data_IF_724373352374
#
_entry.id   IF_724373352374
#
_cell.length_a   1.000
_cell.length_b   1.000
_cell.length_c   1.000
_cell.angle_alpha   90.00
_cell.angle_beta   90.00
_cell.angle_gamma   90.00
#
_symmetry.space_group_name_H-M   'P 1'
#
loop_
_entity.id
_entity.type
_entity.pdbx_description
1 polymer ?
#
# COMPACT_ATOMS: atom_id res chain seq x y z
N UNK A 1 -20.69 40.28 3.50
CA UNK A 1 -19.58 40.66 2.92
C UNK A 1 -19.48 40.80 1.42
N UNK A 2 -19.73 42.25 1.81
CA UNK A 2 -19.28 43.27 0.51
C UNK A 2 -17.88 43.48 -0.16
N UNK A 3 -17.50 42.87 -1.15
CA UNK A 3 -16.04 42.43 -1.47
C UNK A 3 -15.85 43.79 -1.73
N UNK A 4 -15.07 44.79 -0.93
CA UNK A 4 -13.71 45.62 -1.36
C UNK A 4 -12.45 45.72 -2.57
N UNK A 5 -13.03 46.61 -2.81
CA UNK A 5 -11.84 46.65 -4.57
C UNK A 5 -10.59 47.01 -4.16
N UNK A 6 -9.87 46.68 -3.82
CA UNK A 6 -8.60 46.94 -3.59
C UNK A 6 -7.37 46.39 -4.60
N UNK A 7 -6.51 47.01 -5.23
CA UNK A 7 -5.50 46.25 -6.19
C UNK A 7 -4.85 45.84 -5.72
N UNK A 8 -4.57 44.28 -5.09
CA UNK A 8 -3.22 44.10 -4.54
C UNK A 8 -3.88 42.55 -5.27
N UNK A 9 -3.49 42.30 -6.11
CA UNK A 9 -3.32 40.99 -6.79
C UNK A 9 -2.43 39.80 -5.60
N UNK A 10 -3.59 39.63 -4.71
CA UNK A 10 -3.16 37.46 -4.32
C UNK A 10 -3.05 37.13 -5.50
N UNK A 11 -2.02 36.84 -6.04
CA UNK A 11 -1.57 35.54 -6.41
C UNK A 11 -2.43 34.03 -5.58
N UNK A 12 -3.19 33.97 -5.78
CA UNK A 12 -3.90 32.68 -4.93
C UNK A 12 -2.84 31.77 -6.33
N UNK A 13 -1.95 31.27 -5.77
CA UNK A 13 -1.69 30.21 -6.18
C UNK A 13 -2.39 29.03 -6.22
N UNK A 14 -3.21 29.32 -6.94
CA UNK A 14 -3.87 27.88 -7.24
C UNK A 14 -3.59 26.76 -7.23
N UNK A 15 -3.45 25.87 -6.22
CA UNK A 15 -3.03 24.68 -5.77
C UNK A 15 -3.24 23.55 -7.20
N UNK A 16 -2.46 23.89 -7.66
CA UNK A 16 -2.31 22.66 -9.03
C UNK A 16 -2.46 21.53 -8.21
N UNK A 17 -2.86 20.92 -8.12
CA UNK A 17 -3.40 19.64 -7.48
C UNK A 17 -2.36 19.04 -8.13
N UNK A 18 -1.80 18.17 -7.03
CA UNK A 18 -0.98 17.42 -6.73
C UNK A 18 -0.64 16.34 -7.88
N UNK A 19 -1.35 16.51 -9.42
CA UNK A 19 -1.77 15.80 -10.20
C UNK A 19 -0.47 14.88 -10.40
N UNK A 20 -0.37 13.86 -10.08
CA UNK A 20 0.66 12.76 -10.35
C UNK A 20 2.27 13.49 -11.55
N UNK A 21 2.48 13.48 -9.88
CA UNK A 21 3.26 14.70 -10.08
C UNK A 21 4.69 13.83 -11.21
N UNK A 22 5.15 14.30 -12.02
CA UNK A 22 6.22 14.09 -13.07
C UNK A 22 6.63 12.39 -13.86
N UNK A 23 5.71 11.41 -13.32
CA UNK A 23 6.52 9.88 -13.09
C UNK A 23 7.27 9.95 -11.93
N UNK A 24 7.44 10.45 -11.49
CA UNK A 24 8.64 10.68 -10.60
C UNK A 24 8.45 9.93 -9.47
N UNK A 25 9.27 9.59 -8.66
CA UNK A 25 9.79 9.24 -7.37
C UNK A 25 9.08 9.76 -6.37
N UNK A 26 8.04 9.44 -5.36
CA UNK A 26 7.55 10.16 -4.48
C UNK A 26 8.32 9.76 -3.43
N UNK A 27 8.71 11.04 -2.40
CA UNK A 27 9.12 10.50 -1.47
C UNK A 27 8.27 11.34 -0.33
N UNK A 28 7.37 10.60 0.33
CA UNK A 28 6.49 11.04 0.99
C UNK A 28 7.46 11.76 2.54
N UNK A 29 7.43 13.42 2.73
CA UNK A 29 7.65 13.82 4.45
C UNK A 29 6.34 13.49 5.24
N UNK A 30 5.80 12.96 5.78
CA UNK A 30 4.85 12.64 6.51
C UNK A 30 5.03 12.77 7.81
N UNK A 31 3.99 13.48 8.60
CA UNK A 31 3.41 13.63 9.80
C UNK A 31 2.41 13.31 10.13
N UNK A 32 2.72 11.89 11.15
CA UNK A 32 1.46 11.72 11.68
C UNK A 32 1.18 11.93 13.13
N UNK A 33 0.61 12.97 13.13
CA UNK A 33 -0.36 13.45 14.40
C UNK A 33 -1.42 12.35 15.56
N UNK A 34 -1.25 12.12 16.38
CA UNK A 34 -2.09 11.43 17.23
C UNK A 34 -2.73 12.48 18.16
N UNK A 35 -4.00 12.12 17.97
CA UNK A 35 -4.79 13.15 18.72
C UNK A 35 -5.45 12.86 20.46
N UNK A 36 -5.10 13.09 20.86
CA UNK A 36 -5.90 12.96 22.26
C UNK A 36 -6.49 14.19 22.76
N UNK A 37 -8.04 13.34 22.79
CA UNK A 37 -9.19 14.61 23.20
C UNK A 37 -9.54 13.43 24.22
N UNK A 38 -8.31 13.37 25.37
CA UNK A 38 -8.91 12.82 26.94
C UNK A 38 -9.65 14.02 27.92
N UNK A 39 -9.38 15.56 27.80
CA UNK A 39 -10.53 16.49 28.02
C UNK A 39 -11.88 16.04 27.33
N UNK A 40 -12.39 15.06 26.47
CA UNK A 40 -13.77 14.56 26.66
C UNK A 40 -13.98 12.82 27.03
N UNK A 41 -12.89 12.58 27.23
CA UNK A 41 -12.76 11.49 27.63
C UNK A 41 -12.02 10.17 26.18
N UNK A 42 -11.77 10.88 25.72
CA UNK A 42 -11.39 10.13 24.41
C UNK A 42 -9.88 10.13 24.42
N UNK A 43 -9.10 9.48 24.78
CA UNK A 43 -7.62 9.48 24.75
C UNK A 43 -7.26 8.72 23.74
N UNK A 44 -5.66 9.00 23.81
CA UNK A 44 -5.16 8.58 22.55
C UNK A 44 -4.59 6.98 22.49
N UNK A 45 -5.07 5.83 21.88
CA UNK A 45 -4.96 4.66 21.90
C UNK A 45 -3.42 4.13 21.77
N UNK A 46 -3.10 4.90 21.00
CA UNK A 46 -1.17 4.46 20.90
C UNK A 46 -0.29 5.42 21.04
N UNK A 47 1.18 5.16 20.91
CA UNK A 47 1.96 5.53 21.26
C UNK A 47 2.47 6.17 20.31
N UNK A 48 3.67 7.38 20.31
CA UNK A 48 5.11 7.60 19.31
C UNK A 48 5.48 7.08 18.66
N UNK A 49 6.17 6.02 19.29
CA UNK A 49 6.83 5.18 18.99
C UNK A 49 6.19 4.14 18.60
N UNK A 50 4.92 3.23 19.27
CA UNK A 50 3.85 2.44 18.11
C UNK A 50 3.20 3.05 16.62
N UNK A 51 3.26 4.14 16.65
CA UNK A 51 3.03 4.70 15.47
C UNK A 51 4.10 4.57 14.17
N UNK A 52 5.45 4.93 15.16
CA UNK A 52 6.68 4.81 14.33
C UNK A 52 7.10 3.69 13.57
N UNK A 53 7.25 2.78 14.73
CA UNK A 53 7.03 1.19 14.14
C UNK A 53 6.25 0.60 13.11
N UNK A 54 4.62 1.04 13.32
CA UNK A 54 3.66 0.74 11.82
C UNK A 54 4.34 1.20 11.13
N UNK A 55 4.49 2.55 10.86
CA UNK A 55 5.17 2.70 9.54
C UNK A 55 6.27 2.88 9.21
N UNK A 56 7.45 2.65 9.85
CA UNK A 56 8.78 2.42 9.35
C UNK A 56 9.43 0.85 9.34
N UNK A 57 8.63 0.14 10.27
CA UNK A 57 8.92 -1.09 11.02
C UNK A 57 9.98 -0.90 12.13
N UNK A 58 10.22 -2.03 12.86
CA UNK A 58 10.43 -2.03 14.27
C UNK A 58 12.34 -1.95 13.89
N UNK A 59 13.20 -1.32 13.43
CA UNK A 59 14.30 -0.83 13.36
C UNK A 59 13.84 0.79 12.96
N UNK A 60 13.26 0.99 12.84
CA UNK A 60 12.37 2.57 12.40
C UNK A 60 13.36 3.46 11.23
N UNK A 61 14.28 2.75 10.28
CA UNK A 61 14.79 2.60 9.03
C UNK A 61 13.90 2.80 7.73
N UNK A 62 12.31 2.48 8.02
CA UNK A 62 11.62 2.26 6.99
C UNK A 62 11.75 1.08 5.57
N UNK A 63 12.66 0.27 6.56
CA UNK A 63 12.81 -0.89 5.67
C UNK A 63 11.72 -1.98 5.68
N UNK A 64 10.65 -1.91 6.87
CA UNK A 64 10.12 -2.84 7.33
C UNK A 64 8.45 -1.82 7.45
N UNK A 65 7.36 -2.35 7.94
CA UNK A 65 5.98 -1.30 8.34
C UNK A 65 5.21 -1.09 7.06
N UNK A 66 4.55 0.28 7.08
CA UNK A 66 3.84 0.67 5.80
C UNK A 66 5.07 0.97 4.89
N UNK A 67 6.14 1.21 5.14
CA UNK A 67 7.06 2.30 3.96
C UNK A 67 7.55 1.06 3.44
N UNK A 68 7.96 -0.20 3.98
CA UNK A 68 7.74 -1.22 2.96
C UNK A 68 6.84 -2.05 2.06
N UNK A 69 5.78 -1.51 2.33
CA UNK A 69 4.69 -1.96 1.51
C UNK A 69 4.33 -0.87 0.47
N UNK A 70 4.93 0.34 0.57
CA UNK A 70 4.73 1.37 -0.18
C UNK A 70 6.10 1.03 -1.22
N UNK A 71 6.78 1.04 -0.93
CA UNK A 71 8.18 0.66 -1.51
C UNK A 71 7.25 -0.59 -3.18
N UNK A 72 7.13 -1.50 -2.11
CA UNK A 72 7.00 -2.67 -2.61
C UNK A 72 5.77 -2.89 -3.83
N UNK A 73 4.71 -2.02 -3.69
CA UNK A 73 3.48 -2.00 -4.44
C UNK A 73 3.74 -1.02 -5.19
N UNK A 74 4.64 -0.18 -5.63
CA UNK A 74 5.06 1.37 -6.28
C UNK A 74 6.26 0.58 -7.08
N UNK A 75 6.59 -0.38 -7.04
CA UNK A 75 8.04 -0.61 -7.78
C UNK A 75 8.89 0.39 -7.24
N UNK A 76 9.04 1.15 -6.23
CA UNK A 76 9.58 2.25 -5.65
C UNK A 76 9.45 3.36 -5.87
N UNK A 77 8.27 3.49 -6.39
CA UNK A 77 7.57 4.98 -7.28
C UNK A 77 6.88 5.89 -6.22
N UNK A 78 6.42 5.26 -4.70
CA UNK A 78 6.07 5.78 -4.34
C UNK A 78 6.46 5.24 -2.43
N UNK A 79 7.41 6.09 -2.11
CA UNK A 79 7.96 5.67 -0.34
C UNK A 79 7.93 6.83 0.34
N UNK A 80 7.90 6.45 1.73
CA UNK A 80 8.07 7.34 2.59
C UNK A 80 9.55 7.67 3.12
N UNK A 81 9.71 9.08 3.13
CA UNK A 81 10.98 9.49 3.65
C UNK A 81 11.05 9.45 5.27
N UNK A 82 11.78 8.40 5.60
CA UNK A 82 11.91 7.63 6.76
C UNK A 82 12.75 8.49 7.97
N UNK A 83 13.61 9.31 7.03
CA UNK A 83 14.18 10.18 8.05
C UNK A 83 13.70 11.83 8.31
N UNK A 84 12.69 12.59 7.80
CA UNK A 84 11.92 12.96 7.27
C UNK A 84 10.52 12.61 8.40
N UNK A 85 10.42 11.28 8.55
CA UNK A 85 8.83 10.96 8.83
C UNK A 85 8.94 11.96 10.66
N UNK A 86 7.99 11.97 10.92
CA UNK A 86 8.12 12.28 12.39
C UNK A 86 6.34 11.84 12.88
N UNK A 87 6.36 11.39 14.27
CA UNK A 87 5.22 11.17 15.11
C UNK A 87 4.98 12.61 16.11
N UNK A 88 3.77 13.42 16.17
CA UNK A 88 3.57 13.77 17.37
C UNK A 88 2.54 13.17 18.28
N UNK A 89 2.35 13.60 19.69
CA UNK A 89 0.87 13.78 19.88
C UNK A 89 0.37 15.09 20.29
N UNK A 90 -0.91 15.33 20.04
CA UNK A 90 -1.51 16.24 20.15
C UNK A 90 -2.72 15.99 20.92
N UNK A 91 -2.31 17.08 22.60
CA UNK A 91 -2.92 17.30 23.45
C UNK A 91 -4.58 17.71 22.76
N UNK A 92 -5.80 18.20 22.17
CA UNK A 92 -6.74 18.50 22.48
C UNK A 92 -7.62 19.55 23.42
N UNK A 93 -7.05 20.78 23.68
CA UNK A 93 -7.91 21.41 24.36
C UNK A 93 -9.88 21.99 24.68
N UNK A 94 -10.31 21.37 23.31
CA UNK A 94 -11.93 21.36 23.50
C UNK A 94 -12.09 20.29 22.71
N UNK A 95 -13.31 19.63 23.23
CA UNK A 95 -13.96 19.10 22.05
C UNK A 95 -15.51 19.69 21.17
N UNK A 96 -15.48 19.79 20.54
CA UNK A 96 -16.73 19.59 19.56
C UNK A 96 -17.56 18.97 19.44
N UNK A 97 -19.09 18.82 19.48
CA UNK A 97 -19.96 17.92 18.80
C UNK A 97 -19.39 17.32 17.42
N UNK A 98 -19.07 17.89 16.58
CA UNK A 98 -18.17 17.22 15.21
C UNK A 98 -16.96 16.31 15.60
N UNK A 99 -16.53 16.68 16.59
CA UNK A 99 -15.48 15.18 17.14
C UNK A 99 -16.66 13.72 18.08
N UNK A 100 -17.45 14.29 18.72
CA UNK A 100 -18.08 13.66 19.89
C UNK A 100 -19.15 12.51 19.23
N UNK A 101 -19.72 13.03 18.14
CA UNK A 101 -21.00 12.85 17.78
C UNK A 101 -20.67 12.22 15.76
N UNK A 102 -20.24 13.33 15.12
CA UNK A 102 -20.19 13.21 14.04
C UNK A 102 -19.33 12.81 13.39
N UNK A 103 -17.98 12.31 14.06
CA UNK A 103 -16.83 12.24 13.15
C UNK A 103 -16.19 12.65 12.50
N UNK A 104 -16.54 14.04 12.50
CA UNK A 104 -15.88 14.62 11.07
C UNK A 104 -14.33 14.85 10.36
N UNK A 105 -14.08 14.39 9.69
CA UNK A 105 -12.93 14.12 9.11
C UNK A 105 -12.04 15.50 9.07
N UNK A 106 -12.93 16.85 8.42
CA UNK A 106 -12.36 17.74 8.74
C UNK A 106 -12.13 18.66 9.59
N UNK A 107 -12.52 18.18 10.90
CA UNK A 107 -12.26 18.72 12.52
C UNK A 107 -11.23 17.94 12.70
N UNK A 108 -10.77 16.52 12.57
CA UNK A 108 -9.93 15.99 13.30
C UNK A 108 -8.51 16.48 12.46
N UNK A 109 -9.02 16.82 11.05
CA UNK A 109 -7.16 17.54 10.66
C UNK A 109 -7.06 19.11 11.03
N UNK A 110 -8.25 20.08 11.07
CA UNK A 110 -8.07 21.15 12.08
C UNK A 110 -7.49 20.90 13.16
N UNK A 111 -8.09 20.46 13.90
CA UNK A 111 -7.29 20.05 15.73
C UNK A 111 -6.01 19.72 15.23
N UNK A 112 -5.47 18.84 14.38
CA UNK A 112 -4.34 19.03 14.71
C UNK A 112 -3.54 19.68 13.83
N UNK A 113 -3.84 20.39 12.67
CA UNK A 113 -3.20 20.88 12.02
C UNK A 113 -2.65 22.32 13.33
N UNK A 114 -3.64 22.78 13.94
CA UNK A 114 -3.38 23.40 15.13
C UNK A 114 -2.69 23.45 16.34
N UNK A 115 -2.80 21.84 16.56
CA UNK A 115 -1.35 21.04 17.47
C UNK A 115 -0.24 21.00 17.21
N UNK A 116 -0.55 20.79 15.67
CA UNK A 116 0.62 20.48 15.50
C UNK A 116 2.07 21.52 15.20
N UNK A 117 1.55 23.18 14.58
CA UNK A 117 1.92 23.94 14.54
C UNK A 117 2.09 25.03 15.87
N UNK A 118 1.24 24.23 16.93
CA UNK A 118 1.52 25.11 18.47
C UNK A 118 2.58 24.31 18.62
N UNK A 119 3.14 23.09 18.32
CA UNK A 119 4.09 22.09 19.02
C UNK A 119 4.98 22.28 18.46
N UNK A 120 5.55 22.30 17.11
CA UNK A 120 6.66 22.41 15.98
C UNK A 120 6.79 23.77 15.62
N UNK A 121 5.94 24.80 15.71
CA UNK A 121 5.68 25.73 14.98
C UNK A 121 5.46 25.73 13.49
N UNK A 122 4.98 26.85 12.84
CA UNK A 122 4.80 26.78 11.59
C UNK A 122 5.64 26.34 10.50
N UNK A 123 6.50 27.29 10.44
CA UNK A 123 8.19 26.51 9.91
C UNK A 123 8.13 25.28 9.85
N UNK A 124 8.24 24.36 10.87
CA UNK A 124 8.56 23.14 10.72
C UNK A 124 7.30 22.19 9.82
N UNK A 125 5.91 22.80 10.23
CA UNK A 125 5.37 21.71 9.96
C UNK A 125 4.87 22.00 8.25
N UNK A 126 5.49 22.94 7.92
CA UNK A 126 4.91 23.31 6.07
C UNK A 126 6.43 22.70 5.98
N UNK A 127 7.02 22.17 6.57
CA UNK A 127 8.00 21.13 5.47
C UNK A 127 8.20 19.79 5.54
N UNK A 128 6.80 19.48 5.94
CA UNK A 128 5.92 18.05 5.45
C UNK A 128 4.97 18.55 4.47
N UNK A 129 5.12 16.98 3.80
CA UNK A 129 4.04 17.20 2.34
C UNK A 129 2.85 16.60 2.77
N UNK A 130 3.03 15.82 3.53
CA UNK A 130 1.47 14.86 3.64
C UNK A 130 1.27 14.86 5.15
N UNK A 131 0.07 14.06 5.83
CA UNK A 131 -0.25 14.52 7.27
C UNK A 131 -1.23 13.20 7.46
N UNK A 132 -1.03 12.49 8.58
CA UNK A 132 -1.88 11.16 8.88
C UNK A 132 -2.17 11.87 10.05
N UNK A 133 -3.60 12.14 10.79
CA UNK A 133 -4.34 12.11 11.98
C UNK A 133 -4.81 10.99 12.23
N UNK A 134 -3.99 10.30 13.79
CA UNK A 134 -4.30 9.26 14.08
C UNK A 134 -5.50 9.52 14.92
N UNK A 135 -6.82 9.17 14.71
CA UNK A 135 -8.23 9.39 15.58
C UNK A 135 -8.00 8.05 16.52
N UNK A 136 -8.15 8.69 18.03
CA UNK A 136 -8.65 7.99 19.09
C UNK A 136 -9.76 7.03 18.69
N UNK A 137 -9.94 5.91 19.35
CA UNK A 137 -11.08 5.16 18.80
C UNK A 137 -12.50 6.20 20.00
N UNK A 138 -13.29 6.45 19.25
CA UNK A 138 -14.66 6.47 20.01
C UNK A 138 -15.25 5.30 20.06
N UNK A 139 -16.44 5.50 21.21
CA UNK A 139 -17.42 4.38 21.12
C UNK A 139 -17.48 3.85 19.38
N UNK A 140 -16.98 2.55 19.52
CA UNK A 140 -16.58 2.37 18.10
C UNK A 140 -18.63 2.60 16.92
N UNK A 141 -19.34 3.31 17.17
CA UNK A 141 -20.99 3.59 16.72
C UNK A 141 -20.30 5.19 16.04
N UNK A 142 -19.57 5.86 16.51
CA UNK A 142 -19.17 7.32 15.90
C UNK A 142 -19.20 7.77 14.61
N UNK A 143 -17.66 6.83 14.34
CA UNK A 143 -16.98 6.35 12.95
C UNK A 143 -17.40 5.68 12.26
N UNK A 144 -17.83 5.64 11.41
CA UNK A 144 -18.36 4.68 10.35
C UNK A 144 -17.04 3.99 9.36
N UNK A 145 -16.13 5.09 9.54
CA UNK A 145 -14.91 4.31 8.65
C UNK A 145 -13.88 4.23 9.25
N UNK A 146 -12.84 3.27 8.57
CA UNK A 146 -11.60 2.42 9.60
C UNK A 146 -10.29 3.80 9.32
N UNK A 147 -10.45 4.53 7.64
CA UNK A 147 -9.78 5.54 7.31
C UNK A 147 -10.49 6.10 6.27
N UNK A 148 -10.55 7.64 5.80
CA UNK A 148 -10.67 8.93 5.68
C UNK A 148 -9.70 9.57 4.59
N UNK A 149 -9.84 10.00 3.29
CA UNK A 149 -8.51 10.80 3.12
C UNK A 149 -9.10 11.83 2.11
N UNK A 150 -8.70 13.03 2.00
CA UNK A 150 -8.85 13.35 0.70
C UNK A 150 -8.53 13.28 -0.66
N UNK A 151 -9.28 13.45 -1.84
CA UNK A 151 -9.30 12.99 -3.00
C UNK A 151 -9.46 13.74 -4.33
N UNK A 152 -8.36 14.43 -4.72
CA UNK A 152 -6.86 14.15 -4.53
C UNK A 152 -6.92 14.94 -3.27
N UNK A 153 -5.79 14.82 -2.63
CA UNK A 153 -5.04 16.10 -1.34
C UNK A 153 -3.75 15.31 -0.74
N UNK A 154 -3.49 15.74 0.30
CA UNK A 154 -2.51 15.37 0.94
C UNK A 154 -2.74 15.38 3.00
N UNK A 155 -3.91 14.96 2.80
CA UNK A 155 -4.33 14.84 4.21
C UNK A 155 -4.74 13.00 4.47
N UNK A 156 -4.89 12.54 5.30
CA UNK A 156 -5.51 10.85 6.13
C UNK A 156 -5.60 10.88 6.94
N UNK A 157 -6.92 10.30 7.82
CA UNK A 157 -7.44 10.02 9.12
C UNK A 157 -7.18 8.53 9.20
N UNK A 158 -7.20 8.11 10.56
CA UNK A 158 -6.89 6.78 10.64
C UNK A 158 -7.41 6.61 11.77
N UNK A 159 -8.72 5.62 12.35
CA UNK A 159 -8.89 5.36 13.26
C UNK A 159 -7.79 4.46 14.21
N UNK A 160 -8.15 4.40 15.55
CA UNK A 160 -6.18 3.51 16.60
C UNK A 160 -6.52 2.56 16.38
N UNK A 161 -7.33 1.14 16.09
CA UNK A 161 -8.10 0.20 16.32
C UNK A 161 -7.04 -0.81 14.47
N UNK A 162 -7.38 -1.99 15.08
CA UNK A 162 -6.78 -3.25 14.16
C UNK A 162 -7.34 -3.10 12.65
N UNK A 163 -8.23 -2.71 12.73
CA UNK A 163 -8.78 -2.24 10.97
C UNK A 163 -7.93 -1.30 10.50
N UNK A 164 -8.14 -0.20 11.29
CA UNK A 164 -7.67 1.21 10.79
C UNK A 164 -5.61 1.11 10.35
N UNK A 165 -5.28 2.30 11.98
CA UNK A 165 -3.82 2.80 11.57
C UNK A 165 -3.01 1.40 11.67
N UNK A 166 -3.74 0.54 12.51
CA UNK A 166 -2.90 -1.28 12.27
C UNK A 166 -2.89 -1.76 11.22
N UNK A 167 -3.78 -1.27 10.06
CA UNK A 167 -3.96 -2.62 8.85
C UNK A 167 -2.78 -1.11 7.76
N UNK A 168 -2.45 -2.31 7.45
CA UNK A 168 -1.17 -1.39 6.27
C UNK A 168 -2.23 -0.95 5.16
N UNK A 169 -2.56 -1.88 4.64
CA UNK A 169 -3.68 -1.72 3.47
C UNK A 169 -4.67 -0.71 3.41
N UNK A 170 -5.38 -0.32 4.68
CA UNK A 170 -6.25 0.86 5.16
C UNK A 170 -5.22 1.88 5.12
N UNK A 171 -3.91 1.68 5.34
CA UNK A 171 -2.82 3.27 5.37
C UNK A 171 -2.61 3.74 4.07
N UNK A 172 -2.56 1.90 3.33
CA UNK A 172 -2.10 1.88 1.68
C UNK A 172 -3.32 2.76 0.53
N UNK A 173 -4.48 2.63 1.20
CA UNK A 173 -5.90 2.84 0.36
C UNK A 173 -6.11 4.08 0.65
N UNK A 174 -5.58 4.92 1.81
CA UNK A 174 -6.04 6.79 2.50
C UNK A 174 -4.97 7.54 1.62
N UNK A 175 -3.44 6.69 2.39
CA UNK A 175 -2.38 7.37 1.59
C UNK A 175 -2.49 7.80 -0.30
N UNK A 176 -3.31 6.40 -0.98
CA UNK A 176 -3.18 6.79 -2.74
C UNK A 176 -4.38 7.64 -3.27
N UNK A 177 -5.36 7.64 -2.29
CA UNK A 177 -6.80 8.38 -2.64
C UNK A 177 -6.00 9.61 -2.46
N UNK A 178 -4.99 10.08 -2.25
CA UNK A 178 -4.00 11.64 -2.21
C UNK A 178 -4.10 11.45 -3.09
N UNK A 179 -3.76 10.72 -4.31
CA UNK A 179 -3.26 10.90 -5.90
C UNK A 179 -4.48 10.63 -6.63
N UNK A 180 -5.93 10.24 -6.60
CA UNK A 180 -6.69 10.22 -7.63
C UNK A 180 -7.36 8.95 -7.56
N UNK A 181 -6.73 7.98 -6.42
CA UNK A 181 -7.52 6.93 -6.96
C UNK A 181 -9.08 6.44 -5.66
N UNK A 182 -9.62 5.99 -6.55
CA UNK A 182 -10.85 5.81 -6.14
C UNK A 182 -11.12 4.38 -5.53
N UNK A 183 -12.55 3.92 -4.64
CA UNK A 183 -12.60 2.63 -4.16
C UNK A 183 -12.98 2.06 -5.19
N UNK A 184 -12.21 0.32 -5.11
CA UNK A 184 -12.39 -0.58 -5.85
C UNK A 184 -13.54 -1.64 -5.56
N UNK A 185 -14.44 -1.95 -6.66
CA UNK A 185 -15.43 -2.50 -6.65
C UNK A 185 -15.57 -4.12 -7.26
N UNK A 186 -16.67 -4.52 -6.60
CA UNK A 186 -17.14 -5.90 -7.14
C UNK A 186 -18.08 -6.36 -6.91
N UNK A 187 -19.26 -6.73 -7.80
CA UNK A 187 -20.54 -7.24 -8.18
C UNK A 187 -21.51 -5.91 -7.75
N UNK A 188 -21.19 -4.99 -8.31
CA UNK A 188 -21.55 -3.20 -7.45
C UNK A 188 -21.82 -2.84 -6.05
N UNK A 189 -20.73 -3.77 -5.76
CA UNK A 189 -20.43 -3.47 -4.08
C UNK A 189 -18.95 -2.31 -4.11
N UNK A 190 -19.49 -1.45 -3.55
CA UNK A 190 -18.15 -0.52 -3.14
C UNK A 190 -17.26 -1.83 -2.38
N UNK A 191 -15.70 -1.25 -1.78
CA UNK A 191 -14.72 -1.88 -1.55
C UNK A 191 -14.78 -3.56 -1.61
N UNK A 192 -15.77 -3.87 -1.77
CA UNK A 192 -15.53 -5.09 -2.03
C UNK A 192 -14.99 -6.64 -2.93
N UNK A 193 -13.88 -5.54 -3.51
CA UNK A 193 -12.68 -6.13 -4.15
C UNK A 193 -11.60 -6.57 -3.34
N UNK A 194 -11.44 -7.57 -2.76
CA UNK A 194 -10.35 -7.77 -2.06
C UNK A 194 -9.31 -8.03 -2.77
N UNK A 195 -8.59 -7.69 -4.16
CA UNK A 195 -7.84 -8.55 -4.37
C UNK A 195 -6.63 -7.05 -4.64
N UNK A 196 -6.93 -5.60 -3.89
CA UNK A 196 -6.11 -4.53 -3.77
C UNK A 196 -6.93 -3.60 -2.50
N UNK A 197 -5.44 -2.76 -1.94
CA UNK A 197 -5.81 -2.31 -1.03
C UNK A 197 -6.84 -0.74 -1.60
N UNK A 198 -7.54 -0.73 -2.41
CA UNK A 198 -8.62 0.29 -2.78
C UNK A 198 -10.21 -0.53 -2.58
N UNK A 199 -9.85 -1.84 -2.23
CA UNK A 199 -11.09 -2.47 -1.86
C UNK A 199 -10.32 -2.95 0.18
N UNK A 200 -11.47 -4.12 -0.30
CA UNK A 200 -11.26 -4.96 1.45
C UNK A 200 -10.06 -5.22 1.70
N UNK A 201 -9.03 -5.59 0.73
CA UNK A 201 -8.10 -6.40 0.67
C UNK A 201 -6.54 -6.02 0.65
N UNK A 202 -5.35 -6.23 1.48
CA UNK A 202 -4.70 -6.05 2.10
C UNK A 202 -3.44 -6.40 1.27
N UNK A 203 -3.57 -6.31 0.03
CA UNK A 203 -2.89 -6.13 -1.29
C UNK A 203 -2.86 -5.34 -2.22
N UNK A 204 -1.65 -5.18 -2.85
CA UNK A 204 -1.72 -4.39 -3.69
C UNK A 204 -2.23 -3.52 -4.94
N UNK A 205 -2.18 -2.46 -5.20
CA UNK A 205 -2.84 -1.69 -6.26
C UNK A 205 -3.28 -2.98 -7.26
N UNK A 206 -4.37 -2.85 -8.33
CA UNK A 206 -4.79 -4.07 -9.20
C UNK A 206 -4.42 -3.05 -10.19
N UNK A 207 -4.20 -3.57 -11.36
CA UNK A 207 -3.60 -3.46 -12.74
C UNK A 207 -4.13 -1.94 -13.43
N UNK A 208 -5.55 -1.80 -12.89
CA UNK A 208 -6.04 -0.65 -13.55
C UNK A 208 -5.71 0.53 -12.71
N UNK A 209 -5.33 0.50 -11.15
CA UNK A 209 -5.23 1.34 -10.40
C UNK A 209 -3.12 1.53 -10.50
N UNK A 210 -2.78 0.73 -10.94
CA UNK A 210 -1.09 1.09 -11.25
C UNK A 210 -1.10 1.36 -12.57
N UNK A 211 -1.95 1.38 -13.27
CA UNK A 211 -1.78 2.27 -14.86
C UNK A 211 -1.85 3.21 -14.65
N UNK A 212 -3.44 3.99 -13.70
CA UNK A 212 -3.20 5.34 -13.40
C UNK A 212 -2.74 5.96 -12.62
N UNK A 213 -1.60 5.27 -11.40
CA UNK A 213 -0.96 5.86 -11.01
C UNK A 213 0.49 6.25 -11.93
N UNK A 214 0.78 5.41 -12.95
CA UNK A 214 1.85 5.26 -13.58
C UNK A 214 3.06 4.37 -13.25
N UNK A 215 2.58 3.42 -11.95
CA UNK A 215 3.32 2.65 -11.83
C UNK A 215 3.99 1.27 -12.41
N UNK A 216 3.25 1.08 -13.44
CA UNK A 216 3.18 -0.09 -14.15
C UNK A 216 3.45 0.57 -15.97
N UNK A 217 3.69 -0.59 -16.86
CA UNK A 217 3.19 -0.47 -17.97
C UNK A 217 2.50 -1.40 -18.76
N UNK A 218 1.36 -1.66 -20.04
CA UNK A 218 1.28 -2.72 -20.01
C UNK A 218 2.10 -3.66 -20.87
N UNK A 219 2.06 -5.15 -21.30
CA UNK A 219 2.80 -6.02 -22.11
C UNK A 219 3.16 -5.08 -23.45
N UNK A 220 4.16 -5.85 -24.05
CA UNK A 220 4.30 -5.06 -25.50
C UNK A 220 2.85 -5.43 -26.33
N UNK A 221 2.28 -4.77 -27.20
CA UNK A 221 1.38 -4.90 -27.96
C UNK A 221 0.15 -4.99 -27.00
N UNK A 222 0.10 -4.52 -25.54
CA UNK A 222 -1.20 -5.10 -24.80
C UNK A 222 -1.69 -3.88 -24.28
N UNK A 223 -1.14 -2.30 -24.58
CA UNK A 223 -1.70 -1.22 -24.11
C UNK A 223 -3.27 -0.78 -25.21
N UNK A 224 -3.12 -1.11 -25.85
CA UNK A 224 -4.76 -0.98 -26.85
C UNK A 224 -5.11 -2.25 -27.12
N UNK A 225 -5.84 -3.16 -26.66
CA UNK A 225 -6.47 -4.43 -27.31
C UNK A 225 -7.80 -4.31 -27.62
N UNK A 226 -7.74 -3.28 -29.44
CA UNK A 226 -8.96 -3.34 -29.77
C UNK A 226 -9.62 -4.12 -30.73
N UNK A 227 -10.46 -3.85 -31.60
CA UNK A 227 -11.28 -4.62 -32.74
C UNK A 227 -10.65 -4.91 -34.06
N UNK A 228 -9.19 -3.91 -34.27
CA UNK A 228 -8.12 -4.00 -35.12
C UNK A 228 -7.05 -4.45 -34.55
N UNK A 229 -7.11 -4.60 -33.14
CA UNK A 229 -5.79 -5.06 -32.92
C UNK A 229 -6.04 -7.03 -32.45
N UNK A 230 -7.48 -7.40 -31.96
CA UNK A 230 -7.86 -8.72 -32.02
C UNK A 230 -8.85 -8.99 -33.15
N UNK A 231 -8.87 -9.41 -34.06
CA UNK A 231 -9.85 -9.86 -34.91
C UNK A 231 -10.62 -10.97 -34.20
N UNK A 232 -11.88 -11.21 -34.85
CA UNK A 232 -12.85 -11.97 -33.67
C UNK A 232 -12.29 -13.47 -34.63
N UNK A 233 -12.14 -14.64 -33.33
CA UNK A 233 -11.96 -15.77 -34.02
C UNK A 233 -10.40 -15.98 -33.46
N UNK A 234 -9.32 -14.72 -33.53
CA UNK A 234 -8.28 -14.79 -33.38
C UNK A 234 -7.32 -14.67 -31.93
N UNK A 235 -6.82 -15.46 -31.81
CA UNK A 235 -5.93 -15.90 -30.47
C UNK A 235 -4.73 -14.38 -30.21
N UNK A 236 -4.60 -13.51 -29.45
CA UNK A 236 -3.50 -13.18 -28.85
C UNK A 236 -2.89 -14.32 -27.82
N UNK A 237 -1.81 -13.70 -27.49
CA UNK A 237 -0.71 -14.50 -26.42
C UNK A 237 0.06 -13.78 -25.84
N UNK A 238 0.36 -13.27 -24.59
CA UNK A 238 1.20 -12.83 -24.12
C UNK A 238 1.70 -13.45 -22.77
N UNK A 239 3.21 -13.41 -22.44
CA UNK A 239 3.99 -13.76 -21.26
C UNK A 239 3.66 -12.45 -20.27
N UNK A 240 3.09 -12.83 -18.77
CA UNK A 240 2.22 -11.47 -18.50
C UNK A 240 3.38 -11.94 -16.65
N UNK A 241 4.48 -11.63 -16.55
CA UNK A 241 4.79 -11.19 -15.09
C UNK A 241 3.52 -11.25 -14.17
N UNK A 242 3.90 -11.31 -12.66
CA UNK A 242 2.92 -11.37 -11.89
C UNK A 242 3.32 -9.93 -11.51
N UNK A 243 2.51 -9.44 -10.75
CA UNK A 243 2.82 -7.56 -10.63
C UNK A 243 3.47 -7.50 -9.64
N UNK A 244 3.95 -8.49 -8.88
CA UNK A 244 4.93 -8.20 -8.03
C UNK A 244 6.23 -8.04 -8.06
N UNK A 245 6.83 -8.72 -9.79
CA UNK A 245 7.92 -9.19 -10.13
C UNK A 245 8.77 -8.13 -10.84
N UNK A 246 7.90 -7.23 -11.35
CA UNK A 246 8.29 -6.11 -12.19
C UNK A 246 7.62 -4.80 -12.60
N UNK A 247 7.18 -3.59 -12.53
CA UNK A 247 6.60 -2.70 -13.21
C UNK A 247 6.31 -2.83 -14.54
N UNK A 248 7.15 -3.64 -15.39
CA UNK A 248 6.80 -3.59 -17.03
C UNK A 248 6.48 -4.50 -17.47
N UNK A 249 5.50 -4.65 -18.55
CA UNK A 249 4.77 -5.64 -18.86
C UNK A 249 3.80 -6.25 -18.09
N UNK A 250 3.25 -5.51 -17.13
CA UNK A 250 2.28 -6.48 -16.05
C UNK A 250 0.40 -7.16 -16.36
N UNK A 251 0.31 -5.73 -16.98
CA UNK A 251 -1.03 -5.71 -17.91
C UNK A 251 -1.12 -5.82 -19.25
N UNK A 252 -2.24 -6.25 -19.81
CA UNK A 252 -3.35 -5.95 -21.00
C UNK A 252 -4.21 -5.33 -20.79
N UNK A 253 -4.53 -4.50 -21.75
CA UNK A 253 -5.65 -3.32 -21.37
C UNK A 253 -6.56 -3.77 -22.83
N UNK A 254 -7.27 -4.28 -22.33
CA UNK A 254 -8.74 -4.43 -23.59
C UNK A 254 -9.71 -3.56 -23.92
N UNK A 255 -9.93 -3.08 -24.99
CA UNK A 255 -10.14 -1.86 -25.51
C UNK A 255 -12.00 -2.42 -25.97
N UNK A 256 -13.25 -2.83 -25.32
CA UNK A 256 -14.05 -3.78 -26.52
C UNK A 256 -15.16 -2.92 -26.99
N UNK A 257 -14.26 -2.20 -28.17
CA UNK A 257 -15.01 -1.27 -29.26
C UNK A 257 -15.77 -2.10 -30.01
N UNK A 258 -16.13 -3.10 -30.05
CA UNK A 258 -16.58 -4.12 -30.41
C UNK A 258 -18.13 -4.48 -30.27
N UNK A 259 -18.07 -4.03 -28.54
CA UNK A 259 -19.28 -4.20 -27.93
C UNK A 259 -20.15 -3.18 -28.58
N UNK A 260 -21.53 -3.26 -28.95
CA UNK A 260 -22.51 -2.11 -28.75
C UNK A 260 -22.68 -1.34 -27.80
N UNK A 261 -22.52 -1.89 -26.49
CA UNK A 261 -22.20 -0.41 -25.39
C UNK A 261 -21.06 0.41 -24.97
N UNK A 262 -20.33 0.05 -25.99
CA UNK A 262 -19.02 1.15 -26.21
C UNK A 262 -19.05 2.46 -26.74
N UNK A 263 -20.02 2.50 -27.54
CA UNK A 263 -20.84 3.75 -28.08
C UNK A 263 -21.38 4.34 -27.05
N UNK A 264 -21.70 4.44 -25.96
CA UNK A 264 -22.58 5.17 -24.61
C UNK A 264 -21.36 5.09 -24.31
N UNK A 265 -21.20 6.48 -23.29
CA UNK A 265 -19.75 6.79 -22.47
C UNK A 265 -20.58 6.71 -21.19
N UNK A 266 -21.57 6.02 -21.13
CA UNK A 266 -22.06 5.77 -19.58
C UNK A 266 -22.36 4.60 -19.02
N UNK A 267 -22.14 3.82 -20.38
CA UNK A 267 -21.91 2.30 -20.33
C UNK A 267 -20.59 1.19 -20.95
N UNK A 268 -19.88 2.22 -21.49
CA UNK A 268 -18.43 1.32 -22.01
C UNK A 268 -17.35 1.98 -20.96
N UNK A 269 -16.89 0.11 -20.95
CA UNK A 269 -15.92 -0.01 -19.83
C UNK A 269 -14.75 -0.68 -20.87
N UNK A 270 -13.63 -0.37 -20.65
CA UNK A 270 -12.02 -1.22 -21.01
C UNK A 270 -11.60 -1.95 -19.71
N UNK A 271 -11.40 -3.03 -20.40
CA UNK A 271 -10.78 -4.19 -19.17
C UNK A 271 -9.52 -3.97 -19.03
N UNK A 272 -8.92 -4.65 -17.62
CA UNK A 272 -7.80 -4.65 -17.35
C UNK A 272 -6.75 -6.41 -16.90
N UNK A 273 -6.57 -6.98 -17.65
CA UNK A 273 -5.81 -8.15 -17.32
C UNK A 273 -4.47 -8.84 -16.61
N UNK A 274 -4.41 -9.31 -15.67
CA UNK A 274 -3.24 -9.13 -15.04
C UNK A 274 -2.80 -10.26 -14.38
N UNK A 275 -1.55 -10.83 -13.98
CA UNK A 275 -1.27 -12.04 -12.90
C UNK A 275 -1.16 -11.47 -11.79
N UNK A 276 -1.57 -12.31 -11.09
CA UNK A 276 -1.60 -11.80 -9.21
C UNK A 276 -1.35 -13.09 -8.33
N UNK A 277 0.03 -12.96 -8.31
CA UNK A 277 0.95 -14.10 -7.04
C UNK A 277 0.96 -13.61 -5.60
N UNK A 278 0.69 -14.40 -4.98
CA UNK A 278 0.71 -13.97 -3.27
C UNK A 278 1.94 -14.06 -3.00
N UNK A 279 2.47 -13.40 -3.19
CA UNK A 279 4.21 -12.54 -2.78
C UNK A 279 4.76 -11.54 -2.75
N UNK A 280 5.56 -11.02 -2.09
CA UNK A 280 6.20 -10.00 -1.67
C UNK A 280 4.89 -8.64 -1.39
N UNK A 281 4.67 -7.19 -2.20
CA UNK A 281 3.34 -7.08 -1.31
C UNK A 281 2.44 -7.30 -1.36
N UNK A 282 2.21 -8.02 -2.18
CA UNK A 282 0.55 -9.42 -2.80
C UNK A 282 1.25 -10.72 -1.70
N UNK A 283 2.01 -10.25 -0.57
CA UNK A 283 1.88 -11.83 0.32
C UNK A 283 0.48 -12.03 0.99
N UNK A 284 -0.48 -10.94 1.52
CA UNK A 284 -1.41 -11.15 1.92
C UNK A 284 -2.30 -10.99 0.70
N UNK A 285 -2.17 -11.15 0.23
CA UNK A 285 -3.61 -11.98 -1.07
C UNK A 285 -4.37 -13.04 -0.96
N UNK A 286 -5.32 -12.98 0.33
CA UNK A 286 -5.28 -14.70 0.59
C UNK A 286 -7.14 -15.63 -0.12
N UNK A 287 -7.62 -14.59 -1.00
CA UNK A 287 -9.26 -14.93 -1.44
C UNK A 287 -8.57 -15.52 -2.42
N UNK A 288 -9.36 -17.21 -2.98
CA UNK A 288 -8.71 -18.12 -3.56
C UNK A 288 -9.05 -17.84 -5.28
N UNK A 289 -10.29 -16.48 -4.87
CA UNK A 289 -10.25 -16.08 -6.22
C UNK A 289 -9.66 -15.11 -6.75
N UNK A 290 -8.28 -14.59 -6.18
CA UNK A 290 -7.96 -13.23 -6.67
C UNK A 290 -5.92 -14.19 -6.45
N UNK A 291 -5.25 -15.07 -5.53
CA UNK A 291 -4.34 -15.54 -5.93
C UNK A 291 -3.92 -16.59 -6.95
N UNK A 292 -2.61 -16.36 -7.18
CA UNK A 292 -2.36 -17.49 -8.36
C UNK A 292 -2.72 -17.52 -9.37
N UNK A 293 -2.95 -16.79 -10.26
CA UNK A 293 -4.38 -16.30 -10.96
C UNK A 293 -4.33 -15.46 -11.96
N UNK A 294 -4.80 -15.06 -13.30
CA UNK A 294 -5.16 -13.86 -13.91
C UNK A 294 -6.46 -13.03 -13.35
N UNK A 295 -6.18 -11.88 -13.26
CA UNK A 295 -7.72 -11.44 -12.18
C UNK A 295 -7.83 -10.11 -13.74
N UNK A 296 -9.17 -9.71 -13.81
CA UNK A 296 -10.11 -9.65 -14.74
C UNK A 296 -10.69 -7.94 -14.45
N UNK A 297 -10.56 -7.04 -13.97
CA UNK A 297 -11.04 -5.82 -13.74
C UNK A 297 -10.91 -4.91 -15.02
N UNK A 298 -12.37 -4.59 -14.71
CA UNK A 298 -13.07 -3.71 -15.57
C UNK A 298 -13.51 -2.20 -14.60
N UNK A 299 -13.32 -1.24 -15.99
CA UNK A 299 -13.78 0.69 -15.58
C UNK A 299 -14.49 1.23 -16.38
N UNK A 300 -14.85 2.65 -16.27
CA UNK A 300 -15.72 3.36 -16.87
C UNK A 300 -14.28 3.88 -18.34
N UNK A 301 -14.86 3.32 -19.76
CA UNK A 301 -13.78 3.82 -20.16
C UNK A 301 -13.71 5.34 -20.58
N UNK A 302 -14.58 6.10 -20.96
CA UNK A 302 -14.48 7.35 -21.03
C UNK A 302 -13.60 8.11 -20.02
N UNK A 303 -13.30 7.51 -18.63
CA UNK A 303 -12.35 8.17 -17.78
C UNK A 303 -11.56 7.36 -17.58
N UNK A 304 -10.78 6.46 -18.28
CA UNK A 304 -9.73 5.58 -18.18
C UNK A 304 -9.25 6.48 -19.66
N UNK A 305 -9.80 6.76 -20.50
CA UNK A 305 -9.27 6.89 -21.83
C UNK A 305 -8.88 8.61 -21.57
N UNK A 306 -9.03 9.13 -20.63
CA UNK A 306 -9.30 10.85 -20.16
C UNK A 306 -9.07 10.92 -18.76
N UNK A 307 -8.13 10.70 -18.18
CA UNK A 307 -7.88 9.96 -16.34
C UNK A 307 -7.41 11.88 -15.67
N UNK A 308 -6.88 12.47 -16.54
CA UNK A 308 -6.52 13.74 -16.71
C UNK A 308 -8.44 14.75 -15.83
N UNK A 309 -9.09 14.13 -17.04
CA UNK A 309 -10.59 15.20 -16.62
C UNK A 309 -11.45 14.97 -15.38
N UNK A 310 -10.91 13.59 -15.61
CA UNK A 310 -11.97 12.79 -14.26
C UNK A 310 -11.70 12.40 -13.35
N UNK A 311 -10.30 12.93 -12.34
CA UNK A 311 -10.23 13.08 -11.51
C UNK A 311 -10.93 12.85 -9.96
N UNK A 312 -11.56 13.44 -10.17
CA UNK A 312 -12.88 13.96 -9.07
C UNK A 312 -14.15 13.26 -9.39
N UNK A 313 -14.12 11.55 -10.03
CA UNK A 313 -15.44 11.10 -10.55
C UNK A 313 -14.84 9.54 -10.34
N UNK A 314 -15.51 8.68 -9.71
CA UNK A 314 -15.12 6.79 -9.51
C UNK A 314 -15.44 6.46 -10.92
N UNK A 315 -14.57 6.25 -11.56
CA UNK A 315 -14.43 5.62 -12.44
C UNK A 315 -15.02 4.05 -12.46
N UNK A 316 -15.14 3.78 -10.88
CA UNK A 316 -16.12 2.26 -10.74
C UNK A 316 -14.72 1.08 -11.52
N UNK A 317 -13.55 1.27 -10.80
CA UNK A 317 -12.78 0.36 -11.14
C UNK A 317 -13.52 -1.31 -10.31
N UNK A 318 -13.39 -2.44 -11.18
CA UNK A 318 -14.63 -3.46 -10.18
C UNK A 318 -13.92 -4.84 -10.74
N UNK A 319 -13.30 -5.76 -10.00
CA UNK A 319 -13.07 -7.18 -10.32
C UNK A 319 -14.16 -7.54 -11.25
N UNK A 320 -13.87 -8.40 -12.02
CA UNK A 320 -15.32 -9.49 -12.40
C UNK A 320 -15.15 -10.71 -12.59
N UNK A 321 -13.47 -11.33 -12.54
CA UNK A 321 -13.20 -12.41 -12.28
C UNK A 321 -11.85 -12.75 -12.81
N UNK A 322 -11.64 -13.85 -12.78
CA UNK A 322 -10.36 -14.52 -13.01
C UNK A 322 -10.32 -15.73 -13.78
N UNK A 323 -9.19 -16.36 -14.12
CA UNK A 323 -8.72 -17.33 -14.92
C UNK A 323 -7.54 -18.19 -14.53
N UNK A 324 -8.00 -19.37 -13.88
CA UNK A 324 -6.89 -20.08 -13.24
C UNK A 324 -6.31 -20.91 -14.58
N UNK A 325 -4.87 -21.30 -13.85
CA UNK A 325 -3.66 -21.59 -14.84
C UNK A 325 -4.36 -22.85 -15.63
N UNK A 326 -4.26 -23.42 -16.39
CA UNK A 326 -4.93 -24.28 -17.65
C UNK A 326 -6.36 -23.91 -17.61
N UNK A 327 -7.02 -23.35 -16.97
CA UNK A 327 -8.37 -22.85 -17.18
C UNK A 327 -8.96 -21.47 -18.07
N UNK A 328 -9.78 -22.09 -19.28
CA UNK A 328 -10.51 -20.82 -19.97
C UNK A 328 -12.07 -19.94 -19.38
N UNK A 329 -11.37 -18.82 -18.91
CA UNK A 329 -13.05 -18.12 -18.75
C UNK A 329 -13.66 -17.54 -19.65
N UNK A 330 -15.03 -17.19 -19.43
CA UNK A 330 -15.19 -16.71 -20.58
C UNK A 330 -16.35 -15.64 -19.92
N UNK A 331 -15.94 -13.96 -20.40
CA UNK A 331 -16.69 -13.03 -20.07
C UNK A 331 -17.44 -12.53 -20.78
N UNK A 332 -18.63 -12.97 -20.95
CA UNK A 332 -19.88 -13.17 -21.87
C UNK A 332 -20.25 -11.70 -21.93
N UNK A 333 -20.01 -10.60 -21.52
CA UNK A 333 -20.69 -9.23 -21.52
C UNK A 333 -19.37 -8.89 -22.72
N UNK A 334 -18.58 -8.91 -22.83
CA UNK A 334 -17.51 -8.53 -23.79
C UNK A 334 -17.17 -9.23 -25.23
N UNK A 335 -17.90 -11.09 -25.09
CA UNK A 335 -17.98 -11.59 -25.96
C UNK A 335 -15.93 -12.12 -25.85
N UNK A 336 -15.29 -12.00 -24.83
CA UNK A 336 -14.12 -12.32 -24.74
C UNK A 336 -13.78 -13.51 -23.64
N UNK A 337 -12.43 -14.46 -24.61
CA UNK A 337 -12.53 -15.61 -23.48
C UNK A 337 -10.83 -15.14 -23.47
N UNK A 338 -10.57 -15.22 -21.87
CA UNK A 338 -9.50 -15.39 -21.31
C UNK A 338 -8.97 -16.45 -21.18
N UNK A 339 -8.10 -17.08 -21.33
CA UNK A 339 -7.40 -18.65 -21.29
C UNK A 339 -5.79 -18.53 -19.99
N UNK A 340 -6.19 -18.59 -18.64
CA UNK A 340 -4.77 -18.71 -17.72
C UNK A 340 -3.89 -19.70 -18.48
N UNK A 341 -2.92 -19.56 -19.21
CA UNK A 341 -1.85 -20.95 -19.86
C UNK A 341 -1.11 -21.98 -18.93
N UNK A 342 0.06 -21.79 -19.16
CA UNK A 342 1.07 -22.50 -18.30
C UNK A 342 2.02 -21.26 -17.78
N UNK A 343 2.38 -21.66 -16.34
CA UNK A 343 3.92 -21.25 -16.32
C UNK A 343 4.80 -21.22 -16.95
N UNK A 344 5.50 -20.08 -17.60
CA UNK A 344 6.72 -20.01 -18.72
C UNK A 344 7.98 -19.68 -18.17
N UNK A 345 7.66 -19.37 -16.71
CA UNK A 345 9.15 -18.73 -15.98
C UNK A 345 8.13 -18.85 -14.31
N UNK A 346 9.08 -18.49 -13.41
CA UNK A 346 8.74 -18.23 -12.07
C UNK A 346 7.84 -17.08 -12.33
N UNK A 347 6.59 -17.41 -11.25
CA UNK A 347 5.51 -15.98 -11.58
C UNK A 347 5.45 -15.65 -13.20
N UNK A 348 5.65 -15.91 -14.01
CA UNK A 348 5.20 -15.87 -15.91
C UNK A 348 4.72 -16.69 -16.04
N UNK A 349 2.92 -15.69 -16.18
CA UNK A 349 1.98 -16.60 -16.81
C UNK A 349 1.92 -16.78 -18.33
N UNK A 350 1.81 -17.58 -19.22
CA UNK A 350 1.10 -17.42 -20.38
C UNK A 350 0.11 -16.97 -20.44
N UNK A 351 -0.65 -15.99 -21.27
CA UNK A 351 -2.10 -15.71 -20.70
C UNK A 351 -2.39 -15.06 -22.23
N UNK A 352 -3.67 -16.06 -23.05
CA UNK A 352 -4.35 -15.81 -24.47
C UNK A 352 -5.59 -15.45 -24.14
N UNK A 353 -5.69 -14.29 -24.91
CA UNK A 353 -7.17 -14.00 -25.32
C UNK A 353 -7.93 -13.68 -26.50
N UNK A 354 -9.32 -14.31 -26.73
CA UNK A 354 -9.71 -14.35 -27.79
C UNK A 354 -11.10 -13.66 -27.75
N UNK A 355 -11.66 -12.69 -29.05
CA UNK A 355 -12.66 -12.27 -28.84
C UNK A 355 -13.70 -13.21 -29.98
N UNK A 356 -14.83 -13.30 -30.07
CA UNK A 356 -16.00 -13.93 -30.46
C UNK A 356 -16.96 -13.46 -30.91
N UNK A 357 -17.91 -13.54 -32.25
CA UNK A 357 -18.69 -12.68 -32.52
C UNK A 357 -20.24 -13.04 -31.61
N UNK A 358 -20.21 -14.13 -32.22
CA UNK A 358 -21.80 -15.08 -31.41
C UNK A 358 -21.29 -15.82 -30.78
N UNK A 359 -20.36 -16.82 -30.74
CA UNK A 359 -19.88 -18.41 -29.74
C UNK A 359 -18.71 -18.80 -29.56
N UNK A 360 -18.59 -18.78 -28.39
CA UNK A 360 -16.89 -18.96 -28.00
C UNK A 360 -15.84 -20.06 -28.29
N UNK A 361 -16.77 -21.01 -29.02
CA UNK A 361 -16.23 -21.57 -30.01
C UNK A 361 -15.48 -21.76 -31.20
N UNK A 362 -15.72 -20.00 -31.69
CA UNK A 362 -15.41 -19.42 -32.50
C UNK A 362 -13.31 -19.08 -32.90
N UNK A 363 -13.17 -19.55 -31.00
CA UNK A 363 -12.02 -19.45 -30.04
C UNK A 363 -10.88 -20.33 -30.86
N UNK A 364 -10.35 -20.95 -31.52
CA UNK A 364 -9.00 -21.79 -31.30
C UNK A 364 -8.17 -22.21 -30.11
N UNK A 365 -8.07 -21.80 -29.16
CA UNK A 365 -7.73 -21.71 -27.51
C UNK A 365 -8.07 -23.11 -27.67
N UNK A 366 -6.74 -23.84 -27.48
CA UNK A 366 -6.64 -25.41 -27.01
C UNK A 366 -7.69 -25.44 -25.37
N UNK A 367 -8.45 -26.75 -25.31
CA UNK A 367 -9.07 -26.78 -24.26
C UNK A 367 -7.65 -27.56 -23.44
N UNK A 368 -7.16 -27.10 -22.32
CA UNK A 368 -6.21 -27.33 -21.84
C UNK A 368 -6.25 -29.06 -21.87
N UNK A 369 -5.32 -29.91 -21.59
CA UNK A 369 -5.76 -30.93 -21.21
C UNK A 369 -5.65 -31.26 -19.35
N UNK A 370 -6.74 -32.46 -19.11
CA UNK A 370 -7.33 -32.54 -17.80
C UNK A 370 -5.68 -32.49 -16.30
N UNK A 371 -5.94 -31.55 -15.64
CA UNK A 371 -4.93 -32.04 -14.79
C UNK A 371 -4.31 -33.39 -14.75
N UNK A 372 -2.92 -33.53 -14.17
CA UNK A 372 -2.44 -34.78 -14.79
C UNK A 372 -3.35 -34.91 -13.37
N UNK A 373 -4.03 -36.35 -13.52
CA UNK A 373 -4.19 -37.32 -12.53
C UNK A 373 -3.10 -37.31 -11.21
N UNK A 374 -3.94 -37.60 -10.00
CA UNK A 374 -3.53 -37.52 -8.49
C UNK A 374 -2.31 -38.78 -9.06
N UNK A 375 -1.02 -38.32 -8.63
CA UNK A 375 -0.18 -39.54 -8.48
C UNK A 375 -0.35 -40.81 -7.97
N UNK A 376 -0.42 -41.77 -8.31
CA UNK A 376 -0.62 -42.95 -7.57
C UNK A 376 -0.31 -42.86 -6.31
N UNK A 377 -0.76 -43.26 -5.10
CA UNK A 377 -0.33 -42.85 -3.61
C UNK A 377 1.11 -43.69 -3.72
N UNK A 378 2.13 -43.15 -3.26
CA UNK A 378 3.35 -43.86 -3.11
C UNK A 378 3.11 -45.02 -2.46
N UNK A 379 3.64 -46.01 -2.79
CA UNK A 379 3.66 -47.61 -2.54
C UNK A 379 4.53 -47.39 -0.96
N UNK A 380 3.61 -47.96 0.36
CA UNK A 380 3.89 -47.74 1.58
C UNK A 380 4.95 -47.74 2.31
N UNK A 381 6.16 -46.75 2.96
CA UNK A 381 7.33 -47.12 3.23
C UNK A 381 7.23 -48.13 3.83
N UNK A 382 8.51 -49.30 3.62
CA UNK A 382 8.71 -50.21 4.01
C UNK A 382 8.57 -50.42 5.54
N UNK A 383 8.19 -51.65 6.22
CA UNK A 383 8.12 -51.47 7.56
C UNK A 383 9.56 -51.10 8.75
N UNK A 384 9.44 -50.52 9.82
CA UNK A 384 10.42 -49.63 9.79
C UNK A 384 11.69 -50.91 10.39
N UNK A 385 12.68 -51.23 10.15
CA UNK A 385 13.94 -51.95 10.55
C UNK A 385 13.85 -51.85 12.04
N UNK A 386 14.07 -53.26 12.44
CA UNK A 386 14.38 -53.21 13.72
C UNK A 386 15.36 -52.74 14.40
N UNK A 387 14.38 -51.55 15.59
CA UNK A 387 16.02 -51.08 15.70
C UNK A 387 16.94 -51.31 16.45
N UNK A 388 17.76 -50.53 16.36
CA UNK A 388 19.53 -51.20 16.81
C UNK A 388 18.97 -51.86 18.74
N UNK A 389 19.67 -52.93 19.14
CA UNK A 389 19.75 -52.67 20.80
C UNK A 389 20.21 -52.14 21.27
N UNK A 390 19.61 -51.90 22.64
CA UNK A 390 20.05 -50.35 23.60
C UNK A 390 21.46 -50.06 23.58
N UNK A 391 22.17 -49.24 23.43
CA UNK A 391 23.79 -49.25 23.98
C UNK A 391 24.19 -49.75 25.36
N UNK A 392 24.63 -50.13 25.34
CA UNK A 392 25.15 -50.87 27.09
C UNK A 392 25.69 -49.75 27.79
N UNK A 393 25.06 -50.03 29.19
CA UNK A 393 25.04 -48.55 30.55
C UNK A 393 26.37 -48.23 30.00
N UNK A 394 27.00 -46.96 29.72
CA UNK A 394 28.03 -46.56 30.17
C UNK A 394 28.52 -46.13 31.77
N UNK A 395 29.86 -46.62 31.98
CA UNK A 395 30.25 -46.80 33.89
C UNK A 395 30.32 -45.48 34.14
N UNK A 396 29.49 -45.75 35.08
CA UNK A 396 29.61 -43.96 36.26
C UNK A 396 30.43 -43.15 35.84
N UNK A 397 30.70 -42.10 35.66
CA UNK A 397 31.59 -40.88 35.38
C UNK A 397 31.56 -40.37 36.81
N UNK A 398 32.77 -40.39 37.10
CA UNK A 398 33.58 -39.37 38.16
C UNK A 398 32.99 -38.38 38.84
N UNK A 399 32.53 -37.78 39.85
CA UNK A 399 31.83 -36.76 40.04
C UNK A 399 32.80 -35.61 39.91
N UNK A 400 31.65 -34.27 39.14
CA UNK A 400 32.66 -33.27 38.53
C UNK A 400 33.51 -32.52 39.91
N UNK A 401 34.86 -32.44 39.11
CA UNK A 401 35.52 -31.52 40.25
C UNK A 401 35.02 -30.17 40.24
N UNK A 402 34.91 -29.53 41.93
CA UNK A 402 34.68 -28.35 42.02
C UNK A 402 34.73 -27.02 41.20
N UNK A 403 33.88 -26.22 41.15
CA UNK A 403 34.45 -25.37 40.02
C UNK A 403 35.69 -24.09 40.81
N UNK A 404 36.63 -23.76 39.94
CA UNK A 404 37.63 -22.82 40.43
C UNK A 404 36.73 -21.68 41.12
N UNK A 405 37.26 -21.02 42.15
CA UNK A 405 36.79 -20.08 42.84
C UNK A 405 36.76 -18.93 41.90
N UNK A 406 36.10 -17.55 42.37
CA UNK A 406 36.12 -16.32 40.92
C UNK A 406 37.63 -15.86 41.26
N UNK A 407 38.15 -15.71 40.55
CA UNK A 407 39.17 -14.36 40.42
C UNK A 407 38.94 -12.98 40.70
N UNK A 408 39.69 -11.87 41.70
CA UNK A 408 39.42 -11.26 42.28
C UNK A 408 39.28 -9.75 40.91
N UNK A 409 38.12 -9.21 41.45
CA UNK A 409 37.94 -7.81 40.38
C UNK A 409 39.14 -7.56 40.57
N UNK A 410 39.25 -6.55 38.97
CA UNK A 410 40.43 -6.11 38.81
C UNK A 410 40.56 -4.80 39.98
N UNK A 411 41.58 -4.15 39.79
CA UNK A 411 41.88 -3.39 40.39
C UNK A 411 41.03 -1.74 40.06
N UNK A 412 40.53 -0.37 41.04
CA UNK A 412 39.96 0.27 40.38
C UNK A 412 41.18 1.56 39.39
N UNK A 413 41.14 1.57 38.05
CA UNK A 413 42.07 2.81 37.67
C UNK A 413 42.06 3.95 38.62
N UNK A 414 43.21 4.91 38.99
CA UNK A 414 43.59 5.85 39.59
C UNK A 414 42.66 7.18 39.07
N UNK A 415 42.19 7.68 40.20
CA UNK A 415 40.90 8.64 39.79
C UNK A 415 42.45 9.77 38.86
N UNK A 416 41.51 10.42 38.50
CA UNK A 416 43.01 11.28 37.39
C UNK A 416 42.85 12.67 38.38
N UNK A 417 44.03 13.39 37.67
CA UNK A 417 44.54 14.00 38.48
C UNK A 417 43.81 15.16 38.54
N UNK A 418 43.92 16.12 39.38
CA UNK A 418 43.13 17.34 39.03
C UNK A 418 43.70 18.45 38.16
N UNK A 419 42.69 19.22 37.47
CA UNK A 419 43.34 20.23 36.64
C UNK A 419 44.43 21.04 36.91
N UNK A 420 45.32 21.78 36.80
CA UNK A 420 46.48 22.92 37.32
C UNK A 420 45.82 23.89 37.43
N UNK A 421 45.75 24.67 38.47
CA UNK A 421 44.96 25.86 38.28
C UNK A 421 45.84 26.68 37.11
N UNK A 422 44.70 27.96 36.84
CA UNK A 422 44.92 28.66 35.73
C UNK A 422 46.04 29.63 36.42
N UNK A 423 46.68 30.05 35.41
CA UNK A 423 48.18 31.06 35.33
C UNK A 423 47.41 31.94 35.90
N UNK A 424 48.15 33.01 36.68
CA UNK A 424 47.16 34.55 37.50
C UNK A 424 47.13 35.23 36.44
N UNK A 425 46.13 35.85 36.09
CA UNK A 425 45.88 37.17 35.33
C UNK A 425 46.85 38.22 35.54
N UNK A 426 47.05 38.84 34.09
CA UNK A 426 48.57 40.23 34.22
C UNK A 426 47.39 41.42 35.32
N UNK A 427 47.90 42.10 35.55
CA UNK A 427 47.99 43.13 36.42
C UNK A 427 47.14 44.06 35.03
N UNK A 428 46.34 44.94 36.10
CA UNK A 428 45.73 46.02 34.28
C UNK A 428 47.14 46.76 34.39
N UNK A 429 47.29 47.17 33.37
CA UNK A 429 48.44 48.02 33.30
C UNK A 429 47.45 49.66 32.90
N UNK A 430 47.84 50.53 34.23
CA UNK A 430 47.36 51.72 34.35
C UNK A 430 47.74 52.93 33.20
N UNK A 431 46.21 53.21 33.02
CA UNK A 431 45.94 54.17 31.92
C UNK A 431 46.64 55.47 32.50
N UNK A 432 47.48 55.98 32.30
CA UNK A 432 47.24 57.63 32.59
C UNK A 432 46.36 57.93 31.32
N UNK A 433 45.88 59.30 31.86
CA UNK A 433 44.86 60.44 31.79
C UNK A 433 44.86 61.68 32.18
N UNK A 434 45.01 62.79 31.22
CA UNK A 434 45.78 63.39 30.90
C UNK A 434 47.07 64.03 31.43
#
# INVERSE_FOLDING_TARGET
>A
CTPALGSKSTTILSAKPMFLPDRGTIHQRLLAVILDYSVCGMHASVTEAGVREIFLGPNGDGRGGVAAKYTNCSFGKFNLNATAFRVITVNVSSCSPEVTLDCSFHRFCFDGDIGAKALLGKEAVSGFTHFAYIVPEPNANVCPWAGVAYLPGNQIALRSYSYGVQRWGTIMQEAIHNYGLWHSWQNGWEYEDWSTAMGRGNACPNAPELARLGWATPVNGGARVDSKALPAGTVLSFNLPATHLTPNGTYIRVVPDWMPMYSDPSLAKNLYISVRVNKSGDAELTGSAYRNKVNVHELNATMDNDPSTFVYTDPKISFIGSASPGVLSNFTNYNLLVHGGSWVGTDILKVLICRYKINPEECPIPKSPPPPSPLPPSPNPPPPSPSPPPPKPKAPTRPPAKPPAPKPPPSKPPSPRPPSPPPPSPSPKRSAKP
#
